data_IF_314853221299
#
_entry.id   IF_314853221299
#
_cell.length_a   1.000
_cell.length_b   1.000
_cell.length_c   1.000
_cell.angle_alpha   90.00
_cell.angle_beta   90.00
_cell.angle_gamma   90.00
#
_symmetry.space_group_name_H-M   'P 1'
#
loop_
_entity.id
_entity.type
_entity.pdbx_description
1 polymer ?
#
# COMPACT_ATOMS: atom_id res chain seq x y z
N UNK A 1 -15.89 5.80 -26.22
CA UNK A 1 -17.23 5.92 -25.62
C UNK A 1 -16.97 4.84 -24.40
N UNK A 2 -17.12 4.67 -23.01
CA UNK A 2 -17.22 3.51 -22.35
C UNK A 2 -18.80 3.52 -21.56
N UNK A 3 -19.45 2.23 -22.60
CA UNK A 3 -21.06 2.14 -22.39
C UNK A 3 -20.99 2.31 -20.60
N UNK A 4 -21.87 3.65 -20.36
CA UNK A 4 -22.09 3.74 -18.41
C UNK A 4 -23.15 2.37 -18.76
N UNK A 5 -22.92 0.86 -18.50
CA UNK A 5 -23.16 -0.04 -17.61
C UNK A 5 -23.29 0.25 -16.12
N UNK A 6 -24.37 0.91 -15.14
CA UNK A 6 -23.76 0.68 -13.80
C UNK A 6 -23.04 0.05 -13.16
N UNK A 7 -22.20 1.30 -12.36
CA UNK A 7 -21.27 0.41 -11.61
C UNK A 7 -22.39 -0.10 -10.11
N UNK A 8 -23.19 -0.93 -10.42
CA UNK A 8 -23.56 -1.72 -9.44
C UNK A 8 -22.57 -2.36 -8.37
N UNK A 9 -22.96 -2.64 -7.55
CA UNK A 9 -22.70 -3.32 -6.32
C UNK A 9 -21.72 -5.12 -6.80
N UNK A 10 -21.74 -5.59 -7.85
CA UNK A 10 -21.18 -6.65 -8.65
C UNK A 10 -19.73 -5.99 -9.47
N UNK A 11 -19.59 -4.97 -9.55
CA UNK A 11 -18.23 -4.63 -10.64
C UNK A 11 -17.27 -5.18 -9.52
N UNK A 12 -16.14 -5.82 -10.40
CA UNK A 12 -15.10 -6.82 -9.80
C UNK A 12 -14.53 -5.78 -9.31
N UNK A 13 -13.96 -4.30 -9.48
CA UNK A 13 -13.21 -3.24 -8.47
C UNK A 13 -13.89 -3.05 -7.40
N UNK A 14 -15.27 -2.39 -7.63
CA UNK A 14 -15.76 -2.10 -6.22
C UNK A 14 -16.45 -3.32 -5.21
N UNK A 15 -16.26 -4.61 -5.67
CA UNK A 15 -16.28 -5.82 -5.08
C UNK A 15 -14.77 -5.94 -4.43
N UNK A 16 -13.54 -5.82 -4.87
CA UNK A 16 -12.15 -5.93 -4.69
C UNK A 16 -12.01 -4.72 -3.48
N UNK A 17 -12.64 -3.71 -3.81
CA UNK A 17 -12.26 -2.87 -2.48
C UNK A 17 -12.94 -2.86 -1.77
N UNK A 18 -14.26 -3.23 -1.72
CA UNK A 18 -15.59 -3.07 -0.77
C UNK A 18 -14.74 -4.32 -0.04
N UNK A 19 -14.02 -5.75 0.21
CA UNK A 19 -13.57 -6.09 0.88
C UNK A 19 -12.23 -6.05 1.56
N UNK A 20 -11.26 -5.40 0.58
CA UNK A 20 -9.70 -4.44 1.30
C UNK A 20 -11.02 -3.56 2.43
N UNK A 21 -11.63 -2.68 2.47
CA UNK A 21 -12.08 -1.72 3.12
C UNK A 21 -12.80 -2.02 4.35
N UNK A 22 -13.90 -3.09 4.10
CA UNK A 22 -14.16 -4.15 5.58
C UNK A 22 -13.21 -4.59 6.67
N UNK A 23 -11.70 -5.04 6.03
CA UNK A 23 -11.06 -5.56 6.56
C UNK A 23 -10.35 -4.46 7.34
N UNK A 24 -9.71 -3.34 6.92
CA UNK A 24 -9.52 -2.43 7.12
C UNK A 24 -10.48 -1.74 8.19
N UNK A 25 -11.25 -1.71 8.02
CA UNK A 25 -12.05 -0.44 9.17
C UNK A 25 -12.23 -1.92 10.62
N UNK A 26 -11.73 -3.12 10.28
CA UNK A 26 -11.46 -4.10 11.88
C UNK A 26 -10.01 -4.00 12.84
N UNK A 27 -9.42 -3.34 11.81
CA UNK A 27 -7.87 -2.71 12.51
C UNK A 27 -8.10 -2.16 13.71
N UNK A 28 -9.02 -1.26 13.67
CA UNK A 28 -9.50 -0.19 14.72
C UNK A 28 -9.01 0.72 14.06
N UNK A 29 -9.26 1.98 14.43
CA UNK A 29 -8.24 3.38 14.55
C UNK A 29 -6.81 3.34 14.80
N UNK A 30 -6.09 3.90 15.03
CA UNK A 30 -4.73 3.67 15.51
C UNK A 30 -4.54 4.87 16.45
N UNK A 31 -3.71 4.25 17.45
CA UNK A 31 -3.60 4.79 19.33
C UNK A 31 -4.28 6.10 19.16
N UNK A 32 -4.94 6.58 20.12
CA UNK A 32 -6.45 7.55 20.20
C UNK A 32 -5.09 9.09 20.45
N UNK A 33 -5.54 9.82 19.36
CA UNK A 33 -4.33 11.01 19.23
C UNK A 33 -4.34 12.36 20.18
N UNK A 34 -4.88 11.78 21.31
CA UNK A 34 -4.89 12.39 22.90
C UNK A 34 -3.99 12.19 23.55
N UNK A 35 -3.02 11.00 23.42
CA UNK A 35 -1.87 10.79 23.86
C UNK A 35 -0.85 11.23 22.91
N UNK A 36 -0.65 12.24 23.96
CA UNK A 36 0.72 13.12 23.83
C UNK A 36 1.56 12.50 23.98
N UNK A 37 2.84 12.68 23.51
CA UNK A 37 3.95 11.68 23.50
C UNK A 37 4.71 12.30 24.58
N UNK A 38 5.65 11.86 24.96
CA UNK A 38 6.10 12.23 26.86
C UNK A 38 6.93 13.01 26.20
N UNK A 39 7.68 14.32 26.82
CA UNK A 39 9.03 14.94 26.37
C UNK A 39 9.92 13.90 26.37
N UNK A 40 10.68 14.08 26.00
CA UNK A 40 11.83 13.52 25.46
C UNK A 40 12.92 14.06 26.57
N UNK A 41 13.92 13.11 27.06
CA UNK A 41 14.86 13.68 28.36
C UNK A 41 15.91 14.52 27.95
N UNK A 42 16.49 15.36 28.35
CA UNK A 42 17.33 16.30 27.99
C UNK A 42 18.57 15.59 27.61
N UNK A 43 18.56 14.19 27.17
CA UNK A 43 20.34 13.56 27.04
C UNK A 43 19.94 12.79 25.97
N UNK A 44 20.03 13.02 24.83
CA UNK A 44 19.58 12.72 23.10
C UNK A 44 19.49 11.33 23.03
N UNK A 45 19.72 10.29 23.97
CA UNK A 45 19.31 8.77 23.50
C UNK A 45 17.76 8.42 23.79
N UNK A 46 17.14 7.84 22.21
CA UNK A 46 15.62 7.35 22.48
C UNK A 46 15.73 6.44 23.74
N UNK A 47 15.24 6.12 24.50
CA UNK A 47 14.73 5.20 25.44
C UNK A 47 14.79 3.89 24.38
N UNK A 48 15.03 2.68 24.45
CA UNK A 48 14.63 1.75 24.25
C UNK A 48 13.35 1.42 24.08
N UNK A 49 12.36 1.46 23.47
CA UNK A 49 10.91 1.06 23.19
C UNK A 49 10.88 -0.35 24.01
N UNK A 50 10.06 0.03 24.66
CA UNK A 50 9.44 -1.48 25.71
C UNK A 50 10.01 -2.82 24.73
N UNK A 51 10.61 -3.51 25.37
CA UNK A 51 10.73 -5.22 25.11
C UNK A 51 9.10 -5.41 24.74
N UNK A 52 9.00 -5.99 23.58
CA UNK A 52 7.86 -6.63 23.54
C UNK A 52 7.32 -7.87 23.96
N UNK A 53 6.55 -8.17 25.08
CA UNK A 53 6.55 -9.55 25.90
C UNK A 53 7.42 -11.06 24.95
N UNK A 54 7.58 -11.54 25.23
CA UNK A 54 8.18 -12.83 24.69
C UNK A 54 7.10 -13.78 24.34
N UNK A 55 6.11 -13.97 24.44
CA UNK A 55 5.01 -15.10 24.37
C UNK A 55 4.08 -13.96 22.92
N UNK A 56 4.41 -13.74 21.89
CA UNK A 56 3.74 -13.97 20.60
C UNK A 56 4.83 -15.11 19.63
N UNK A 57 5.19 -15.99 19.57
CA UNK A 57 5.64 -17.01 18.74
C UNK A 57 4.64 -16.27 17.57
N UNK A 58 5.01 -16.47 16.18
CA UNK A 58 4.28 -15.74 15.03
C UNK A 58 3.24 -16.36 15.16
N UNK A 59 2.19 -16.88 15.38
CA UNK A 59 0.65 -16.98 15.08
C UNK A 59 0.32 -15.86 14.15
N UNK A 60 0.64 -16.18 12.86
CA UNK A 60 0.29 -15.07 11.91
C UNK A 60 -1.55 -14.91 12.30
N UNK A 61 -2.16 -13.70 12.97
CA UNK A 61 -3.11 -13.34 12.65
C UNK A 61 -4.12 -13.79 11.95
N UNK A 62 -4.93 -14.44 11.57
CA UNK A 62 -5.60 -15.36 10.51
C UNK A 62 -5.70 -13.76 9.33
N UNK A 63 -4.95 -14.38 8.82
CA UNK A 63 -4.61 -13.07 7.54
C UNK A 63 -5.62 -13.57 6.00
N UNK A 64 -6.54 -14.21 6.10
CA UNK A 64 -6.78 -14.55 5.52
C UNK A 64 -8.09 -13.14 4.58
N UNK A 65 -7.12 -12.37 3.57
CA UNK A 65 -7.59 -11.61 2.47
C UNK A 65 -6.52 -11.39 1.51
N UNK A 66 -5.38 -12.18 1.11
CA UNK A 66 -4.89 -12.19 0.16
C UNK A 66 -3.42 -12.21 0.87
N UNK A 67 -2.02 -12.53 0.23
CA UNK A 67 -0.67 -12.78 0.70
C UNK A 67 -0.25 -11.06 1.00
N UNK A 68 -0.86 -10.13 1.76
CA UNK A 68 0.09 -8.91 2.00
C UNK A 68 0.20 -8.80 3.66
N UNK A 69 1.15 -8.34 3.80
CA UNK A 69 2.03 -7.89 5.05
C UNK A 69 2.04 -5.77 5.02
N UNK A 70 1.59 -5.12 5.97
CA UNK A 70 1.64 -3.97 6.19
C UNK A 70 2.36 -3.32 6.85
N UNK A 71 3.72 -2.28 6.14
CA UNK A 71 4.93 -1.52 7.30
C UNK A 71 4.27 0.01 7.04
N UNK A 72 3.84 0.46 8.29
CA UNK A 72 3.58 2.07 8.46
C UNK A 72 4.42 2.90 8.87
N UNK A 73 6.01 2.95 8.10
CA UNK A 73 7.04 3.42 8.84
C UNK A 73 7.10 4.75 9.20
N UNK A 74 6.12 6.10 8.43
CA UNK A 74 5.35 7.32 8.61
C UNK A 74 4.91 7.46 9.93
N UNK A 75 4.59 6.35 10.12
CA UNK A 75 3.38 6.31 11.73
C UNK A 75 4.04 5.42 12.61
N UNK A 76 4.63 4.18 12.60
CA UNK A 76 5.59 3.86 13.46
C UNK A 76 6.93 4.37 13.64
N UNK A 77 7.32 5.35 13.32
CA UNK A 77 8.49 6.16 13.26
C UNK A 77 9.57 5.04 13.39
N UNK A 78 9.64 4.37 11.91
CA UNK A 78 11.19 3.61 11.93
C UNK A 78 11.34 3.64 10.88
N UNK A 79 12.66 3.08 10.13
CA UNK A 79 13.18 3.58 8.87
C UNK A 79 12.52 1.53 8.43
N UNK A 80 12.18 1.66 6.59
CA UNK A 80 11.73 0.77 6.44
C UNK A 80 13.26 -0.56 5.96
N UNK A 81 14.46 0.08 6.21
CA UNK A 81 15.21 -0.24 5.75
C UNK A 81 16.01 -0.69 7.35
N UNK A 82 15.55 -0.46 8.33
CA UNK A 82 16.00 -1.34 9.55
C UNK A 82 16.32 -3.13 9.67
N UNK A 83 17.56 -2.81 10.04
CA UNK A 83 18.08 -4.56 9.74
C UNK A 83 16.92 -5.73 11.12
N UNK A 84 16.14 -5.20 12.17
CA UNK A 84 15.41 -5.70 12.72
C UNK A 84 13.76 -6.15 11.91
N UNK A 85 14.02 -5.64 10.78
CA UNK A 85 12.34 -5.94 9.87
C UNK A 85 12.98 -7.12 8.74
N UNK A 86 14.03 -7.22 8.67
CA UNK A 86 14.79 -7.65 7.39
C UNK A 86 13.98 -9.30 7.83
N UNK A 87 14.03 -10.18 8.87
CA UNK A 87 13.70 -11.64 9.05
C UNK A 87 12.18 -11.62 8.77
N UNK A 88 11.23 -10.49 8.51
CA UNK A 88 10.20 -10.53 8.09
C UNK A 88 9.94 -10.34 7.02
N UNK A 89 11.08 -9.44 6.46
CA UNK A 89 10.90 -9.48 4.69
C UNK A 89 11.76 -11.01 3.79
N UNK A 90 12.38 -11.64 4.78
CA UNK A 90 12.92 -12.85 4.12
C UNK A 90 11.56 -13.90 4.36
N UNK A 91 11.19 -13.46 5.10
CA UNK A 91 9.41 -14.76 5.33
C UNK A 91 8.62 -14.21 4.23
N UNK A 92 8.22 -12.95 4.55
CA UNK A 92 7.60 -12.55 3.38
C UNK A 92 7.79 -12.65 1.87
N UNK A 93 8.96 -12.91 0.92
CA UNK A 93 9.29 -13.22 0.09
C UNK A 93 9.28 -14.70 -0.33
N UNK A 94 9.71 -15.32 0.86
CA UNK A 94 9.64 -16.97 0.65
C UNK A 94 7.93 -17.56 0.81
N UNK A 95 7.36 -16.62 1.14
CA UNK A 95 5.87 -17.41 1.08
C UNK A 95 5.00 -16.07 0.69
N UNK A 96 5.73 -15.77 -0.40
CA UNK A 96 4.80 -14.86 -1.43
C UNK A 96 4.20 -13.93 -1.17
N UNK A 97 4.25 -13.35 0.08
CA UNK A 97 3.23 -11.88 0.74
C UNK A 97 4.38 -10.76 0.23
N UNK A 98 3.35 -9.77 -0.57
CA UNK A 98 3.37 -8.65 -0.42
C UNK A 98 3.50 -7.44 0.49
N UNK A 99 4.50 -6.42 0.19
CA UNK A 99 4.46 -5.84 1.55
C UNK A 99 4.67 -4.35 1.09
N UNK A 100 3.45 -3.86 1.86
CA UNK A 100 2.81 -2.67 1.54
C UNK A 100 3.06 -1.64 2.47
N UNK A 101 4.39 -0.61 1.96
CA UNK A 101 4.69 0.49 2.62
C UNK A 101 3.93 1.94 2.51
N UNK A 102 3.88 2.19 3.66
CA UNK A 102 3.24 3.16 3.49
C UNK A 102 4.62 4.79 2.66
N UNK A 103 4.05 5.00 1.61
CA UNK A 103 5.50 5.79 1.02
C UNK A 103 4.71 7.39 0.34
N UNK A 104 4.45 7.76 1.78
CA UNK A 104 4.01 9.35 1.33
C UNK A 104 3.76 10.08 2.70
N UNK A 105 4.20 11.48 2.24
CA UNK A 105 4.10 12.06 3.54
C UNK A 105 2.37 12.20 4.14
N UNK A 106 2.48 12.63 5.57
CA UNK A 106 1.11 12.68 6.17
C UNK A 106 1.05 13.46 7.05
N UNK A 107 0.07 14.47 7.10
CA UNK A 107 -0.11 15.68 8.08
C UNK A 107 -0.69 15.19 9.85
N UNK A 108 -0.86 13.95 9.68
CA UNK A 108 -1.01 13.51 11.36
C UNK A 108 -0.29 13.39 12.17
N UNK A 109 -0.66 14.01 13.66
CA UNK A 109 0.29 14.26 14.59
C UNK A 109 1.05 12.67 14.85
N UNK A 110 2.34 13.06 14.87
CA UNK A 110 3.46 12.44 14.95
C UNK A 110 4.10 11.83 14.14
N UNK A 111 3.67 11.84 12.82
CA UNK A 111 4.29 11.52 11.45
C UNK A 111 5.51 12.01 11.12
N UNK A 112 6.19 10.66 10.67
CA UNK A 112 7.79 10.77 10.89
C UNK A 112 8.18 10.81 9.10
N UNK A 113 7.84 11.81 8.38
CA UNK A 113 7.90 12.12 7.15
C UNK A 113 9.29 11.57 6.12
N UNK A 114 10.27 11.59 6.35
CA UNK A 114 11.42 11.17 6.35
C UNK A 114 11.33 9.28 6.45
N UNK A 115 10.67 8.77 6.71
CA UNK A 115 10.67 7.65 6.40
C UNK A 115 9.71 6.98 5.47
N UNK A 116 9.13 7.94 4.78
CA UNK A 116 8.41 7.55 3.24
C UNK A 116 9.46 7.66 2.06
N UNK A 117 10.80 7.88 2.44
CA UNK A 117 11.29 7.66 1.30
C UNK A 117 11.86 6.79 0.53
N UNK A 118 11.55 6.69 -0.51
CA UNK A 118 11.56 5.51 -1.48
C UNK A 118 13.54 4.89 -1.61
N UNK A 119 14.20 5.58 -1.14
CA UNK A 119 15.60 5.99 -1.56
C UNK A 119 15.49 4.61 -0.12
N UNK A 120 14.84 4.84 0.74
CA UNK A 120 14.98 3.68 2.31
C UNK A 120 14.78 1.86 1.84
N UNK A 121 13.46 2.40 1.27
CA UNK A 121 12.88 0.68 0.30
C UNK A 121 13.61 0.43 -0.57
N UNK A 122 14.29 1.09 -1.23
CA UNK A 122 15.44 1.01 -2.68
C UNK A 122 16.14 -0.26 -1.76
N UNK A 123 16.75 0.22 -0.60
CA UNK A 123 17.75 -1.06 0.49
C UNK A 123 17.18 -2.25 0.34
N UNK A 124 15.99 -2.24 0.67
CA UNK A 124 15.11 -3.58 0.54
C UNK A 124 14.77 -4.20 -0.48
N UNK A 125 14.46 -3.82 -1.75
CA UNK A 125 14.53 -4.40 -2.67
C UNK A 125 15.72 -4.64 -3.11
N UNK A 126 16.78 -4.10 -3.10
CA UNK A 126 18.13 -4.73 -3.67
C UNK A 126 17.89 -5.77 -2.88
N UNK A 127 18.20 -5.93 -1.33
CA UNK A 127 18.40 -6.95 -0.45
C UNK A 127 17.18 -8.52 -0.56
N UNK A 128 16.32 -7.83 -1.04
CA UNK A 128 15.21 -9.23 -1.46
C UNK A 128 14.53 -8.50 -2.58
N UNK A 129 15.52 -9.70 -3.71
CA UNK A 129 15.26 -8.91 -4.98
C UNK A 129 13.58 -9.72 -5.40
N UNK A 130 12.94 -10.70 -5.09
CA UNK A 130 11.84 -11.79 -5.39
C UNK A 130 10.95 -10.93 -4.26
N UNK A 131 11.22 -10.12 -3.25
CA UNK A 131 9.75 -9.63 -2.15
C UNK A 131 8.98 -8.84 -3.36
N UNK A 132 7.84 -8.73 -3.46
CA UNK A 132 6.68 -7.96 -4.10
C UNK A 132 6.69 -6.93 -2.96
N UNK A 133 6.72 -5.40 -3.68
CA UNK A 133 6.97 -4.59 -2.75
C UNK A 133 5.39 -3.28 -3.34
N UNK A 134 4.70 -2.69 -2.67
CA UNK A 134 3.83 -2.20 -2.95
C UNK A 134 3.96 -0.18 -2.44
N UNK A 135 4.36 0.85 -3.11
CA UNK A 135 4.24 1.96 -2.67
C UNK A 135 3.02 2.69 -2.40
N UNK A 136 2.36 2.07 -1.11
CA UNK A 136 0.98 3.16 -0.85
C UNK A 136 0.99 4.47 -0.55
N UNK A 137 0.22 5.22 -1.32
CA UNK A 137 0.13 6.65 -1.52
C UNK A 137 1.39 7.15 -2.80
N UNK A 138 2.40 5.66 -3.17
CA UNK A 138 2.89 6.63 -4.86
C UNK A 138 4.28 7.64 -4.63
N UNK A 139 4.37 8.04 -3.17
CA UNK A 139 5.30 8.82 -2.93
C UNK A 139 4.56 10.38 -2.68
N UNK A 140 3.10 10.36 -2.14
CA UNK A 140 2.68 11.58 -1.93
C UNK A 140 3.20 12.84 -1.13
N UNK A 141 3.16 14.14 -1.37
CA UNK A 141 4.20 15.32 -1.20
C UNK A 141 5.73 15.59 -2.05
N UNK A 142 6.16 15.52 -1.91
CA UNK A 142 7.72 15.35 -2.75
C UNK A 142 8.51 14.05 -3.04
N UNK A 143 7.87 12.81 -2.62
CA UNK A 143 8.50 11.47 -3.20
C UNK A 143 8.05 10.90 -4.19
N UNK A 144 7.06 11.64 -4.96
CA UNK A 144 6.75 11.21 -6.27
C UNK A 144 7.83 10.52 -7.73
N UNK A 145 9.04 11.28 -7.40
CA UNK A 145 9.80 11.46 -8.49
C UNK A 145 10.55 9.90 -8.45
N UNK A 146 11.11 9.78 -7.13
CA UNK A 146 11.67 8.75 -6.38
C UNK A 146 10.85 7.27 -6.63
N UNK A 147 9.52 7.05 -5.76
CA UNK A 147 8.39 6.28 -6.28
C UNK A 147 8.44 5.86 -7.65
N UNK A 148 8.29 7.11 -8.82
CA UNK A 148 8.47 6.61 -10.08
C UNK A 148 9.71 6.11 -11.25
N UNK A 149 10.74 5.97 -10.10
CA UNK A 149 11.81 5.38 -10.76
C UNK A 149 12.04 4.36 -10.21
N UNK A 150 11.80 4.26 -9.16
CA UNK A 150 12.50 2.61 -8.39
C UNK A 150 10.99 1.71 -9.36
N UNK A 151 9.80 2.38 -9.02
CA UNK A 151 8.90 1.17 -9.61
C UNK A 151 8.95 0.84 -11.17
N UNK A 152 9.70 1.93 -12.33
CA UNK A 152 9.95 2.03 -13.89
C UNK A 152 11.02 0.98 -13.59
N UNK A 153 12.24 1.18 -12.35
CA UNK A 153 13.24 0.35 -12.60
C UNK A 153 13.11 -1.04 -11.84
N UNK A 154 12.30 -1.08 -11.51
CA UNK A 154 12.01 -2.38 -10.84
C UNK A 154 10.66 -3.37 -10.85
N UNK A 155 10.49 -4.36 -11.62
CA UNK A 155 9.38 -5.19 -11.86
C UNK A 155 8.51 -5.65 -10.76
N UNK A 156 9.27 -5.42 -9.57
CA UNK A 156 8.98 -6.49 -8.42
C UNK A 156 8.31 -5.15 -7.28
N UNK A 157 7.88 -3.87 -8.05
CA UNK A 157 7.71 -2.51 -7.33
C UNK A 157 6.36 -2.20 -7.94
N UNK A 158 5.72 -1.81 -7.08
CA UNK A 158 4.11 -1.24 -7.78
C UNK A 158 3.96 0.12 -6.82
N UNK A 159 2.94 1.10 -7.46
CA UNK A 159 2.12 1.79 -6.78
C UNK A 159 1.38 1.76 -6.47
N UNK A 160 0.46 2.11 -5.14
CA UNK A 160 -0.86 1.91 -4.57
C UNK A 160 -1.14 3.54 -4.56
N UNK A 161 -2.53 4.14 -5.32
CA UNK A 161 -2.53 5.37 -5.58
C UNK A 161 -4.03 5.65 -4.63
N UNK A 162 -3.85 5.12 -3.52
CA UNK A 162 -4.66 5.39 -2.17
C UNK A 162 -4.53 6.65 -1.83
N UNK A 163 -5.49 7.68 -1.64
CA UNK A 163 -5.34 9.20 -0.94
C UNK A 163 -5.14 10.01 -1.95
N UNK A 164 -4.84 9.40 -2.88
CA UNK A 164 -4.50 10.63 -4.55
C UNK A 164 -5.73 10.97 -5.44
N UNK A 165 -5.93 11.79 -5.68
CA UNK A 165 -7.00 12.42 -6.50
C UNK A 165 -6.68 12.17 -7.81
N UNK A 166 -7.40 10.70 -8.15
CA UNK A 166 -6.69 10.12 -9.79
C UNK A 166 -6.58 11.25 -10.88
N UNK A 167 -7.54 12.82 -11.04
CA UNK A 167 -7.32 13.62 -12.28
C UNK A 167 -5.86 14.19 -11.89
N UNK A 168 -4.81 13.84 -11.17
CA UNK A 168 -3.58 14.79 -10.82
C UNK A 168 -2.40 13.92 -10.56
N UNK A 169 -2.99 12.54 -10.73
CA UNK A 169 -2.19 11.32 -11.38
C UNK A 169 -0.55 11.80 -12.33
N UNK A 170 -1.45 11.93 -13.53
CA UNK A 170 -0.10 12.77 -14.57
C UNK A 170 0.45 14.23 -13.94
N UNK A 171 0.05 14.79 -13.61
CA UNK A 171 0.39 16.09 -13.00
C UNK A 171 1.51 16.05 -11.63
N UNK A 172 1.10 14.60 -10.85
CA UNK A 172 2.31 13.87 -9.93
C UNK A 172 3.74 13.33 -10.86
N UNK A 173 3.33 12.68 -11.62
CA UNK A 173 4.34 11.92 -12.03
C UNK A 173 4.61 12.30 -13.62
N UNK A 174 4.54 13.80 -13.64
CA UNK A 174 4.42 14.38 -14.89
C UNK A 174 5.77 14.34 -15.60
N UNK A 175 7.59 14.06 -15.10
CA UNK A 175 8.45 13.92 -15.23
C UNK A 175 8.51 12.35 -15.61
N UNK A 176 7.86 11.80 -15.90
CA UNK A 176 7.67 10.35 -16.66
C UNK A 176 6.84 10.28 -17.51
N UNK A 177 6.77 9.13 -18.45
CA UNK A 177 5.56 8.57 -19.06
C UNK A 177 4.93 7.89 -18.27
N UNK A 178 3.94 8.64 -18.06
CA UNK A 178 2.68 8.57 -16.88
C UNK A 178 1.57 6.89 -17.75
N UNK A 179 1.41 6.83 -19.08
CA UNK A 179 1.03 6.18 -19.12
C UNK A 179 1.76 3.98 -19.22
N UNK A 180 3.11 4.27 -19.65
CA UNK A 180 3.87 3.41 -18.85
C UNK A 180 4.00 3.39 -17.58
N UNK A 181 4.33 4.38 -16.67
CA UNK A 181 3.88 4.21 -14.81
C UNK A 181 2.58 3.26 -14.68
N UNK A 182 1.26 3.83 -14.87
CA UNK A 182 0.00 3.29 -15.18
C UNK A 182 -0.08 1.91 -15.17
N UNK A 183 0.63 1.39 -15.91
CA UNK A 183 0.89 -0.12 -16.03
C UNK A 183 1.09 -0.94 -14.60
N UNK A 184 2.07 -0.11 -13.97
CA UNK A 184 2.54 -1.06 -12.38
C UNK A 184 1.75 -0.07 -11.55
N UNK A 185 0.14 0.71 -11.55
CA UNK A 185 -0.52 0.52 -10.34
C UNK A 185 -1.60 -0.06 -9.67
N UNK A 186 -1.94 0.37 -8.56
CA UNK A 186 -2.95 -0.46 -8.01
C UNK A 186 -4.13 0.60 -7.35
N UNK A 187 -5.10 0.36 -7.94
CA UNK A 187 -6.09 1.34 -7.38
C UNK A 187 -6.91 0.56 -5.74
N UNK A 188 -6.58 1.74 -5.01
CA UNK A 188 -7.16 1.87 -3.90
C UNK A 188 -7.27 3.25 -3.42
N UNK A 189 -8.02 3.58 -2.24
CA UNK A 189 -8.88 4.72 -1.67
C UNK A 189 -8.28 5.41 -0.40
N UNK A 190 -7.93 4.90 0.31
CA UNK A 190 -7.28 5.02 1.64
C UNK A 190 -8.90 5.82 2.41
N UNK A 191 -9.80 4.28 2.54
CA UNK A 191 -10.83 4.19 3.17
C UNK A 191 -10.82 4.09 4.29
N UNK A 192 -11.47 4.48 5.45
CA UNK A 192 -12.46 5.50 5.62
C UNK A 192 -11.68 7.27 5.66
N UNK A 193 -10.79 7.25 5.04
CA UNK A 193 -9.99 9.01 5.13
C UNK A 193 -10.65 8.95 3.78
N UNK A 194 -10.57 8.64 3.10
CA UNK A 194 -11.15 9.52 1.52
C UNK A 194 -12.41 8.43 1.23
N UNK A 195 -14.23 9.27 1.29
CA UNK A 195 -15.02 8.74 0.88
C UNK A 195 -14.88 8.89 -0.97
N UNK A 196 -15.69 7.95 -1.36
CA UNK A 196 -16.36 7.93 -2.90
C UNK A 196 -15.33 6.89 -4.08
N UNK A 197 -15.05 5.93 -3.04
CA UNK A 197 -14.45 5.00 -4.09
C UNK A 197 -15.24 4.52 -5.34
N UNK A 198 -16.52 4.27 -5.82
CA UNK A 198 -16.78 4.84 -7.44
C UNK A 198 -16.32 6.01 -8.23
N UNK A 199 -17.04 6.87 -7.73
CA UNK A 199 -16.16 8.43 -7.98
C UNK A 199 -14.87 8.23 -8.16
N UNK A 200 -13.75 8.03 -6.95
CA UNK A 200 -12.17 7.72 -7.91
C UNK A 200 -12.45 6.63 -8.91
N UNK A 201 -12.54 5.67 -8.79
CA UNK A 201 -12.60 4.77 -9.68
C UNK A 201 -12.77 5.31 -11.33
N UNK A 202 -14.26 5.69 -11.57
CA UNK A 202 -15.07 6.20 -12.36
C UNK A 202 -13.82 7.41 -12.90
N UNK A 203 -13.48 8.57 -12.16
CA UNK A 203 -11.77 9.53 -12.17
C UNK A 203 -11.06 8.60 -13.03
N UNK A 204 -10.47 7.72 -12.50
CA UNK A 204 -9.44 7.11 -13.19
C UNK A 204 -9.62 6.49 -14.76
N UNK A 205 -10.92 5.94 -15.14
CA UNK A 205 -11.67 5.53 -16.29
C UNK A 205 -11.55 6.90 -17.38
N UNK A 206 -11.33 8.10 -17.09
CA UNK A 206 -11.69 8.97 -17.18
C UNK A 206 -10.19 9.96 -17.91
N UNK A 207 -9.11 9.22 -17.06
CA UNK A 207 -7.56 9.91 -17.66
C UNK A 207 -6.97 9.64 -19.13
N UNK A 208 -8.22 8.96 -19.87
CA UNK A 208 -7.88 8.80 -21.13
C UNK A 208 -6.61 7.47 -21.76
N UNK A 209 -6.37 6.87 -20.37
CA UNK A 209 -5.48 6.00 -20.41
C UNK A 209 -6.31 4.70 -21.79
N UNK A 210 -5.48 3.60 -22.20
CA UNK A 210 -5.89 2.13 -22.42
C UNK A 210 -6.68 1.09 -21.70
N UNK A 211 -7.96 1.03 -22.58
CA UNK A 211 -8.74 0.07 -21.64
C UNK A 211 -8.18 -0.36 -21.21
N UNK A 212 -6.70 -1.07 -21.92
CA UNK A 212 -6.06 -2.52 -20.98
C UNK A 212 -5.58 -1.71 -19.30
N UNK A 213 -4.98 -0.82 -19.77
CA UNK A 213 -4.44 -0.01 -18.36
C UNK A 213 -5.22 0.39 -17.30
N UNK A 214 -6.15 1.31 -17.55
CA UNK A 214 -7.30 0.93 -16.62
C UNK A 214 -7.54 -0.48 -16.29
N UNK A 215 -8.28 -1.29 -16.58
CA UNK A 215 -8.19 -2.80 -16.00
C UNK A 215 -7.17 -3.61 -15.14
N UNK A 216 -5.88 -3.07 -15.56
CA UNK A 216 -4.34 -3.17 -15.09
C UNK A 216 -4.64 -2.64 -13.61
N UNK A 217 -4.74 -1.43 -13.43
CA UNK A 217 -4.66 -0.57 -12.54
C UNK A 217 -6.06 -0.84 -11.50
N UNK A 218 -7.50 -1.07 -11.98
CA UNK A 218 -8.64 -0.94 -11.51
C UNK A 218 -8.86 -2.62 -10.62
N UNK A 219 -8.05 -3.52 -11.00
CA UNK A 219 -7.77 -4.80 -10.05
C UNK A 219 -7.27 -5.97 -10.91
N UNK A 220 -6.88 -5.78 -11.91
CA UNK A 220 -5.47 -7.26 -12.51
C UNK A 220 -4.24 -6.57 -11.69
N UNK A 221 -3.87 -5.60 -11.66
CA UNK A 221 -2.64 -5.91 -10.72
C UNK A 221 -3.01 -5.87 -8.72
N UNK A 222 -4.09 -5.58 -8.43
CA UNK A 222 -4.17 -6.35 -7.09
C UNK A 222 -4.59 -7.56 -6.96
N UNK A 223 -5.19 -8.16 -7.85
CA UNK A 223 -5.45 -9.29 -8.11
C UNK A 223 -3.93 -10.36 -7.98
N UNK A 224 -3.30 -9.90 -9.08
CA UNK A 224 -1.74 -10.66 -8.82
C UNK A 224 -0.61 -10.19 -8.17
N UNK A 225 -0.58 -8.87 -7.33
CA UNK A 225 -0.01 -8.69 -6.36
C UNK A 225 -0.60 -9.50 -4.41
N UNK A 226 -1.60 -9.12 -4.42
CA UNK A 226 -2.23 -9.87 -3.56
C UNK A 226 -2.65 -11.57 -3.68
N UNK A 227 -2.49 -11.91 -4.41
CA UNK A 227 -3.07 -13.18 -4.91
C UNK A 227 -4.33 -13.75 -4.43
N UNK A 228 -5.34 -12.80 -4.83
CA UNK A 228 -6.98 -12.48 -4.54
C UNK A 228 -7.99 -13.77 -4.94
N UNK A 229 -7.05 -14.45 -5.81
CA UNK A 229 -7.85 -15.86 -6.68
C UNK A 229 -7.16 -17.06 -6.01
N UNK A 230 -6.09 -17.12 -5.09
CA UNK A 230 -5.39 -18.22 -3.95
C UNK A 230 -6.35 -18.86 -2.94
N UNK A 231 -7.43 -17.51 -2.49
CA UNK A 231 -8.23 -17.69 -1.20
C UNK A 231 -9.64 -18.62 -1.98
N UNK A 232 -9.98 -18.77 -3.44
CA UNK A 232 -11.03 -18.98 -4.12
C UNK A 232 -11.38 -20.20 -4.45
N UNK A 233 -9.75 -20.61 -4.40
CA UNK A 233 -9.86 -22.32 -4.50
C UNK A 233 -10.22 -23.10 -3.55
N UNK A 234 -10.31 -22.57 -2.23
CA UNK A 234 -10.73 -23.18 -0.47
C UNK A 234 -12.33 -23.19 -0.63
N UNK A 235 -13.32 -22.55 -1.57
CA UNK A 235 -14.30 -22.10 -0.90
C UNK A 235 -15.47 -23.15 -1.85
N UNK A 236 -15.27 -24.17 -2.55
CA UNK A 236 -15.55 -24.74 -3.41
C UNK A 236 -16.21 -26.18 -3.41
N UNK A 237 -15.85 -26.70 -2.46
CA UNK A 237 -16.25 -28.06 -1.87
C UNK A 237 -17.53 -27.88 -0.79
N UNK A 238 -18.44 -27.65 -1.00
CA UNK A 238 -19.49 -28.27 -0.26
C UNK A 238 -21.25 -28.49 -1.05
N UNK A 239 -21.49 -29.60 -1.63
CA UNK A 239 -22.40 -29.87 -1.74
C UNK A 239 -23.73 -30.34 -0.89
#
# INVERSE_FOLDING_TARGET
MYERRGCGRGHPVLRVQSEVDRHTARQGPGPDPRVQPRPLPPDGEPEPAPALPARRRAEAPDLAWGRRAEAPPVHGSFAPNDRMLYPAYAYCEREDFSVVFHCGTSVFPGSTNRYADPALIEDVVRDFPDLTVVLAHGGRGWWYDAAAFITLMRPNVWIEVSGLPPQKLPDYYKNYDFGKLARSMIFGTDWPGVPGIEANALSLMDLGLEKETVELILHRNAERVYRLDAGRAKGSTAS
#
